data_IF_603993341768
#
_entry.id   IF_603993341768
#
_cell.length_a   1.000
_cell.length_b   1.000
_cell.length_c   1.000
_cell.angle_alpha   90.00
_cell.angle_beta   90.00
_cell.angle_gamma   90.00
#
_symmetry.space_group_name_H-M   'P 1'
#
loop_
_entity.id
_entity.type
_entity.pdbx_description
1 polymer ?
#
# COMPACT_ATOMS: atom_id res chain seq x y z
N UNK A 1 -14.77 -0.10 9.96
CA UNK A 1 -13.91 -1.04 10.26
C UNK A 1 -13.59 -1.30 9.06
N UNK A 2 -12.22 -1.68 8.99
CA UNK A 2 -11.50 -2.12 7.59
C UNK A 2 -10.60 -3.49 7.28
N UNK A 3 -10.10 -3.93 6.33
CA UNK A 3 -9.25 -4.95 6.35
C UNK A 3 -8.18 -4.94 5.45
N UNK A 4 -7.06 -5.73 6.38
CA UNK A 4 -5.98 -5.42 6.24
C UNK A 4 -5.19 -6.70 5.39
N UNK A 5 -4.44 -6.55 4.53
CA UNK A 5 -3.79 -7.45 3.23
C UNK A 5 -2.31 -6.71 3.55
N UNK A 6 -1.61 -8.19 4.13
CA UNK A 6 -0.14 -8.28 4.05
C UNK A 6 0.47 -8.52 2.36
N UNK A 7 1.62 -7.43 2.07
CA UNK A 7 2.34 -8.39 0.83
C UNK A 7 3.36 -8.88 1.14
N UNK A 8 4.18 -9.77 0.43
CA UNK A 8 5.27 -10.11 0.90
C UNK A 8 6.31 -9.94 -0.47
N UNK A 9 7.12 -9.86 -1.03
CA UNK A 9 7.76 -9.78 -2.06
C UNK A 9 8.66 -10.85 -2.38
N UNK A 10 9.51 -11.42 -3.49
CA UNK A 10 10.21 -12.07 -3.79
C UNK A 10 11.42 -11.71 -2.94
N UNK A 11 11.72 -10.93 -2.39
CA UNK A 11 13.11 -10.89 -1.82
C UNK A 11 13.30 -10.97 0.18
N UNK A 12 11.54 -11.32 0.45
CA UNK A 12 11.40 -11.72 2.14
C UNK A 12 10.91 -10.24 2.56
N UNK A 13 10.91 -9.14 1.64
CA UNK A 13 10.22 -7.85 2.17
C UNK A 13 8.92 -8.05 2.41
N UNK A 14 8.41 -7.88 3.45
CA UNK A 14 6.73 -7.51 4.08
C UNK A 14 6.07 -6.09 4.15
N UNK A 15 5.18 -5.50 3.55
CA UNK A 15 4.49 -4.47 3.75
C UNK A 15 2.80 -4.57 3.58
N UNK A 16 2.06 -3.97 4.54
CA UNK A 16 0.77 -3.93 4.74
C UNK A 16 -0.12 -3.06 3.65
N UNK A 17 -1.31 -3.00 3.69
CA UNK A 17 -2.63 -1.58 3.45
C UNK A 17 -3.49 -2.20 3.58
N UNK A 18 -4.39 -1.37 3.90
CA UNK A 18 -5.89 -1.63 4.67
C UNK A 18 -6.94 -0.75 3.83
N UNK A 19 -7.83 -1.35 3.62
CA UNK A 19 -8.98 -0.62 3.01
C UNK A 19 -10.12 -0.69 4.01
N UNK A 20 -10.56 0.29 4.01
CA UNK A 20 -11.39 0.60 5.11
C UNK A 20 -13.01 0.83 4.50
N UNK A 21 -14.00 0.98 5.41
CA UNK A 21 -15.40 1.40 4.76
C UNK A 21 -15.79 2.24 4.04
N UNK A 22 -16.67 2.28 3.37
CA UNK A 22 -17.13 3.33 3.17
C UNK A 22 -17.51 4.60 3.91
N UNK A 23 -17.04 5.72 3.56
CA UNK A 23 -17.54 6.68 4.40
C UNK A 23 -18.54 7.83 4.30
N UNK A 24 -18.91 8.81 4.44
CA UNK A 24 -19.78 9.62 4.32
C UNK A 24 -20.28 10.19 2.66
N UNK A 25 -19.14 9.62 1.97
CA UNK A 25 -19.03 10.46 0.86
C UNK A 25 -19.26 9.31 -0.43
N UNK A 26 -19.45 8.08 -0.15
CA UNK A 26 -19.72 6.49 -0.73
C UNK A 26 -18.14 6.28 -1.14
N UNK A 27 -16.89 6.88 -0.57
CA UNK A 27 -15.34 6.63 -0.78
C UNK A 27 -14.86 5.54 -0.06
N UNK A 28 -13.93 4.44 -0.43
CA UNK A 28 -13.41 3.49 0.21
C UNK A 28 -12.09 4.60 0.07
N UNK A 29 -11.70 4.61 1.77
CA UNK A 29 -10.28 5.15 2.20
C UNK A 29 -9.08 3.87 2.31
N UNK A 30 -8.60 3.83 1.42
CA UNK A 30 -7.47 3.26 1.53
C UNK A 30 -6.17 3.75 2.14
N UNK A 31 -5.01 3.11 3.05
CA UNK A 31 -3.81 3.10 3.36
C UNK A 31 -2.56 2.34 3.57
N UNK A 32 -1.33 2.37 3.40
CA UNK A 32 -0.29 1.48 3.80
C UNK A 32 0.55 1.59 4.89
N UNK A 33 1.25 0.93 5.09
CA UNK A 33 1.82 1.00 6.45
C UNK A 33 3.43 1.87 5.98
N UNK A 34 3.57 2.40 4.80
CA UNK A 34 5.05 2.91 3.91
C UNK A 34 4.35 4.34 4.10
N UNK A 35 2.66 5.21 4.51
CA UNK A 35 1.94 5.97 4.57
C UNK A 35 1.38 6.74 3.94
N UNK A 36 1.81 5.83 2.70
CA UNK A 36 0.81 5.95 1.20
C UNK A 36 -0.94 6.18 1.82
N UNK A 37 -1.63 6.91 0.85
CA UNK A 37 -3.24 6.69 1.52
C UNK A 37 -3.92 7.49 0.52
N UNK A 38 -5.03 6.85 0.32
CA UNK A 38 -5.96 7.67 -0.26
C UNK A 38 -7.37 7.20 -0.72
N UNK A 39 -8.18 7.58 -1.86
CA UNK A 39 -9.55 7.38 -1.75
C UNK A 39 -10.32 6.96 -2.86
N UNK A 40 -11.33 6.13 -2.92
CA UNK A 40 -11.63 5.71 -4.59
C UNK A 40 -12.98 5.00 -4.47
N UNK A 41 -13.34 5.34 -5.35
CA UNK A 41 -15.35 5.06 -5.31
C UNK A 41 -15.61 3.61 -5.42
N UNK A 42 -14.53 2.82 -4.88
CA UNK A 42 -15.15 1.27 -5.26
C UNK A 42 -13.97 0.67 -4.16
N UNK A 43 -14.17 -0.62 -3.81
CA UNK A 43 -14.01 -1.32 -2.54
C UNK A 43 -12.42 -2.08 -3.99
N UNK A 44 -13.35 -2.48 -5.04
CA UNK A 44 -11.79 -2.95 -5.82
C UNK A 44 -11.01 -2.45 -6.26
N UNK A 45 -11.19 -0.87 -6.64
CA UNK A 45 -10.20 0.10 -7.22
C UNK A 45 -9.49 0.95 -5.72
N UNK A 46 -10.13 0.52 -4.12
CA UNK A 46 -9.10 1.25 -3.45
C UNK A 46 -8.17 -0.28 -3.00
N UNK A 47 -8.55 -1.54 -3.36
CA UNK A 47 -7.78 -2.25 -3.51
C UNK A 47 -6.71 -2.47 -4.72
N UNK A 48 -6.95 -2.35 -5.40
CA UNK A 48 -5.78 -2.15 -6.82
C UNK A 48 -5.48 -0.58 -6.55
N UNK A 49 -5.67 0.11 -6.01
CA UNK A 49 -4.65 1.26 -5.97
C UNK A 49 -3.60 1.17 -4.67
N UNK A 50 -4.51 0.59 -3.36
CA UNK A 50 -2.93 0.85 -2.23
C UNK A 50 -2.82 -0.35 -2.44
N UNK A 51 -2.93 -1.47 -3.34
CA UNK A 51 -1.84 -2.76 -3.74
C UNK A 51 -0.42 -2.07 -5.02
N UNK A 52 -1.05 -1.08 -5.75
CA UNK A 52 -0.16 -0.60 -6.72
C UNK A 52 0.68 0.42 -5.87
N UNK A 53 0.32 1.58 -5.42
CA UNK A 53 1.18 2.14 -4.53
C UNK A 53 2.30 1.27 -3.81
N UNK A 54 1.55 0.78 -2.60
CA UNK A 54 2.64 -0.28 -1.82
C UNK A 54 3.84 -0.99 -2.16
N UNK A 55 3.25 -1.97 -3.84
CA UNK A 55 4.61 -2.11 -4.68
C UNK A 55 5.25 -1.11 -5.43
N UNK A 56 5.33 -0.24 -5.43
CA UNK A 56 5.88 0.73 -5.91
C UNK A 56 6.67 1.36 -4.57
N UNK A 57 6.02 1.85 -3.66
CA UNK A 57 6.89 2.18 -2.29
C UNK A 57 7.83 1.38 -1.91
N UNK A 58 7.90 -0.07 -2.13
CA UNK A 58 8.54 -1.27 -1.44
C UNK A 58 9.69 -0.78 -3.08
N UNK A 59 9.44 -0.68 -3.97
CA UNK A 59 10.33 -0.76 -5.08
C UNK A 59 11.20 0.77 -5.05
N UNK A 60 11.05 1.25 -4.40
CA UNK A 60 12.07 2.25 -3.96
C UNK A 60 12.68 2.40 -2.71
N UNK A 61 12.21 1.74 -1.83
CA UNK A 61 12.96 1.07 -0.39
C UNK A 61 14.21 0.86 -1.01
N UNK A 62 13.92 -0.93 -1.58
CA UNK A 62 14.74 -1.64 -2.30
C UNK A 62 16.03 -0.55 -3.07
N UNK A 63 15.31 0.13 -4.09
CA UNK A 63 16.28 0.99 -4.51
C UNK A 63 17.80 1.57 -3.78
N UNK A 64 16.73 2.42 -2.91
CA UNK A 64 17.56 3.45 -1.36
C UNK A 64 18.40 2.55 -0.81
N UNK A 65 17.87 1.10 0.11
CA UNK A 65 19.00 0.17 0.74
C UNK A 65 19.75 -0.60 0.01
N UNK A 66 19.85 -0.77 -1.47
CA UNK A 66 21.38 -0.97 -2.08
C UNK A 66 22.33 0.35 -2.15
N UNK A 67 21.56 1.17 -2.36
CA UNK A 67 22.35 2.66 -2.68
C UNK A 67 22.99 3.04 -1.37
N UNK A 68 22.69 2.73 -0.25
CA UNK A 68 23.08 2.76 1.29
C UNK A 68 24.16 1.75 1.44
N UNK A 69 23.90 0.88 0.75
CA UNK A 69 25.28 -0.31 0.95
C UNK A 69 26.20 0.03 0.24
N UNK A 70 26.79 0.65 -0.22
CA UNK A 70 27.65 1.15 -1.38
C UNK A 70 28.46 1.60 -1.30
N UNK A 71 28.47 2.67 0.14
CA UNK A 71 29.09 4.22 0.62
C UNK A 71 29.83 3.86 1.73
#
# INVERSE_FOLDING_TARGET
MGQSFTFIDTAGSQAQYTVYDQDHHHEFYWSTDHGDHGLAPSYAQAQDQARTVLKASMAVRRKTERDRTHR
#
